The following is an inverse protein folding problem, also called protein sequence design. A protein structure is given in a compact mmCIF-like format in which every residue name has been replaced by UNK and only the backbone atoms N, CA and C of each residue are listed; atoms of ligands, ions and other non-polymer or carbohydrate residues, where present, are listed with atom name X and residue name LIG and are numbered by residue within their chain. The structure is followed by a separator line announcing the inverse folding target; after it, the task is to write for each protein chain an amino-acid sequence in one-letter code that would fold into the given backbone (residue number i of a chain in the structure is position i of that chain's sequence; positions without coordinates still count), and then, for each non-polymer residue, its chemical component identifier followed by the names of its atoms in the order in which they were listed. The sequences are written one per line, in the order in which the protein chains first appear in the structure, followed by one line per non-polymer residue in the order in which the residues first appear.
data_IF_131565772231
#
_entry.id   IF_131565772231
#
_cell.length_a   1.000
_cell.length_b   1.000
_cell.length_c   1.000
_cell.angle_alpha   90.00
_cell.angle_beta   90.00
_cell.angle_gamma   90.00
#
_symmetry.space_group_name_H-M   'P 1'
#
loop_
_entity.id
_entity.type
_entity.pdbx_description
1 polymer ?
#
# COMPACT_ATOMS: atom_id res chain seq x y z
N UNK A 1 -2.70 -0.90 -19.56
CA UNK A 1 -1.92 -1.69 -19.75
C UNK A 1 -2.13 -3.38 -19.20
N UNK A 2 -1.21 -4.48 -20.05
CA UNK A 2 -1.97 -5.73 -19.43
C UNK A 2 -0.79 -6.63 -18.87
N UNK A 3 0.17 -5.81 -18.58
CA UNK A 3 1.67 -6.05 -17.79
C UNK A 3 1.17 -6.48 -16.37
N UNK A 4 0.00 -5.85 -15.50
CA UNK A 4 0.46 -5.27 -14.02
C UNK A 4 -0.95 -5.61 -13.12
N UNK A 5 -0.58 -6.33 -12.33
CA UNK A 5 -2.11 -6.22 -11.17
C UNK A 5 -1.97 -4.77 -10.65
N UNK A 6 -3.24 -4.23 -10.20
CA UNK A 6 -3.67 -2.89 -9.72
C UNK A 6 -4.22 -2.81 -8.16
N UNK A 7 -4.57 -2.13 -7.38
CA UNK A 7 -4.87 -1.77 -6.30
C UNK A 7 -5.12 -0.24 -6.51
N UNK A 8 -6.53 -0.08 -6.03
CA UNK A 8 -6.74 1.08 -5.16
C UNK A 8 -7.11 1.09 -3.27
N UNK A 9 -6.71 2.10 -2.59
CA UNK A 9 -6.76 1.64 -1.27
C UNK A 9 -7.30 3.12 -0.94
N UNK A 10 -7.98 3.77 -0.06
CA UNK A 10 -7.89 4.59 1.18
C UNK A 10 -7.88 4.33 2.61
N UNK A 11 -6.96 5.77 3.17
CA UNK A 11 -6.68 5.52 4.38
C UNK A 11 -6.44 7.12 5.09
N UNK A 12 -7.39 7.41 6.15
CA UNK A 12 -7.26 8.35 6.94
C UNK A 12 -6.47 8.90 7.86
N UNK A 13 -6.03 9.87 8.07
CA UNK A 13 -4.59 10.04 8.63
C UNK A 13 -5.22 11.42 9.69
N UNK A 14 -4.57 11.52 10.88
CA UNK A 14 -4.72 13.04 11.83
C UNK A 14 -4.46 14.31 10.66
N UNK A 15 -5.15 15.44 10.54
CA UNK A 15 -4.67 17.06 9.55
C UNK A 15 -3.29 16.91 9.99
N UNK A 16 -2.51 16.96 9.17
CA UNK A 16 -0.95 17.85 8.84
C UNK A 16 -0.11 16.60 8.77
N UNK A 17 -0.67 15.05 9.67
CA UNK A 17 0.15 14.43 8.78
C UNK A 17 0.49 13.14 7.49
N UNK A 18 -0.67 13.97 6.51
CA UNK A 18 -0.94 13.47 5.30
C UNK A 18 0.55 12.96 4.91
N UNK A 19 1.38 14.07 4.34
CA UNK A 19 2.97 14.16 3.99
C UNK A 19 3.74 13.47 4.35
N UNK A 20 3.64 13.22 5.60
CA UNK A 20 4.36 12.33 6.18
C UNK A 20 4.20 10.55 6.23
N UNK A 21 2.72 10.41 6.27
CA UNK A 21 2.36 9.04 5.70
C UNK A 21 2.49 9.01 4.29
N UNK A 22 2.54 9.33 3.50
CA UNK A 22 2.44 9.47 1.70
C UNK A 22 4.24 9.23 2.28
N UNK A 23 4.89 9.77 2.72
CA UNK A 23 6.51 9.52 2.45
C UNK A 23 6.68 8.44 2.87
N UNK A 24 6.55 7.94 4.57
CA UNK A 24 6.31 6.36 5.03
C UNK A 24 6.20 5.41 3.65
N UNK A 25 4.97 5.60 3.47
CA UNK A 25 3.64 4.25 2.47
C UNK A 25 4.77 4.50 1.01
N UNK A 26 5.20 5.88 0.54
CA UNK A 26 6.12 5.44 -0.76
C UNK A 26 7.31 4.55 -0.33
N UNK A 27 8.31 5.32 0.49
CA UNK A 27 9.15 4.78 0.43
C UNK A 27 9.49 3.39 1.12
N UNK A 28 8.35 2.21 1.72
CA UNK A 28 8.31 1.35 2.21
C UNK A 28 7.98 0.61 1.03
N UNK A 29 7.58 1.11 -0.61
CA UNK A 29 7.34 0.19 -1.57
C UNK A 29 8.33 0.32 -2.44
N UNK A 30 9.57 1.36 -2.02
CA UNK A 30 10.75 1.80 -2.81
C UNK A 30 11.82 0.66 -3.15
N UNK A 31 12.70 0.64 -3.79
CA UNK A 31 14.10 0.13 -4.15
C UNK A 31 14.55 0.02 -2.58
N UNK A 32 15.31 -0.67 -1.85
CA UNK A 32 16.39 0.12 -0.46
C UNK A 32 17.18 -1.22 -0.77
N UNK A 33 18.66 -0.26 -0.49
CA UNK A 33 19.63 -1.28 -0.25
C UNK A 33 19.57 -2.24 1.29
N UNK A 34 20.06 -3.48 0.87
CA UNK A 34 20.17 -4.34 2.18
C UNK A 34 21.49 -4.90 2.27
N UNK A 35 21.82 -4.96 3.72
CA UNK A 35 22.98 -5.89 3.45
C UNK A 35 22.80 -7.19 3.60
N UNK A 36 23.11 -7.91 2.66
CA UNK A 36 22.95 -9.34 2.10
C UNK A 36 23.94 -10.24 3.01
N UNK A 37 24.03 -10.80 4.32
CA UNK A 37 24.88 -11.49 5.20
C UNK A 37 24.51 -13.07 4.50
N UNK A 38 25.33 -14.38 4.55
CA UNK A 38 25.27 -15.09 4.14
C UNK A 38 26.23 -15.91 5.44
N UNK A 39 25.35 -16.91 5.91
CA UNK A 39 26.35 -17.55 6.92
C UNK A 39 26.52 -18.84 6.77
N UNK A 40 27.22 -19.54 6.97
CA UNK A 40 27.52 -20.97 7.04
C UNK A 40 27.33 -21.75 8.50
N UNK A 41 27.37 -22.72 8.17
CA UNK A 41 26.56 -24.29 9.57
C UNK A 41 27.15 -24.10 10.69
N UNK A 42 28.34 -23.14 10.92
CA UNK A 42 28.81 -22.08 12.20
C UNK A 42 28.07 -21.37 12.94
N UNK A 43 27.68 -20.60 11.90
CA UNK A 43 27.51 -19.18 11.98
C UNK A 43 28.37 -17.75 11.30
N UNK A 44 29.40 -18.07 11.20
CA UNK A 44 30.29 -17.35 10.32
C UNK A 44 29.55 -16.84 9.21
N UNK A 45 29.98 -15.21 8.86
CA UNK A 45 29.45 -14.83 7.74
C UNK A 45 30.34 -15.32 6.67
N UNK A 46 29.85 -15.83 5.98
CA UNK A 46 30.96 -15.90 4.37
C UNK A 46 30.47 -15.34 3.29
N UNK A 47 29.55 -14.13 2.97
CA UNK A 47 28.91 -13.56 2.32
C UNK A 47 28.93 -12.04 3.04
N UNK A 48 29.48 -10.97 2.36
CA UNK A 48 28.72 -9.47 3.16
C UNK A 48 28.38 -8.41 2.09
N UNK A 49 27.37 -8.93 1.03
CA UNK A 49 27.32 -7.99 -0.03
C UNK A 49 26.13 -6.61 0.10
N UNK A 50 26.53 -5.53 -0.38
CA UNK A 50 25.33 -4.26 -0.42
C UNK A 50 23.94 -4.90 -1.48
N UNK A 51 22.96 -5.61 -1.48
CA UNK A 51 21.84 -5.24 -2.84
C UNK A 51 20.81 -4.61 -2.66
N UNK A 52 20.17 -3.88 -4.03
CA UNK A 52 19.28 -3.84 -3.78
C UNK A 52 17.81 -4.83 -3.61
N UNK A 53 17.41 -4.29 -2.99
CA UNK A 53 16.09 -5.38 -2.42
C UNK A 53 14.91 -4.50 -2.73
N UNK A 54 13.43 -5.05 -3.52
CA UNK A 54 12.21 -4.64 -3.61
C UNK A 54 11.43 -5.57 -3.29
N UNK A 55 10.21 -5.21 -2.86
CA UNK A 55 8.88 -5.85 -2.30
C UNK A 55 8.19 -6.24 -3.41
N UNK A 56 8.60 -5.81 -4.84
CA UNK A 56 7.63 -6.17 -5.93
C UNK A 56 6.57 -5.43 -6.47
N UNK A 57 6.37 -4.60 -5.69
CA UNK A 57 5.04 -3.28 -5.57
C UNK A 57 5.52 -1.39 -5.79
N UNK A 58 4.85 -1.33 -6.67
CA UNK A 58 5.39 0.53 -7.10
C UNK A 58 4.28 1.22 -6.55
N UNK A 59 4.32 2.49 -6.10
CA UNK A 59 3.19 2.47 -4.99
C UNK A 59 3.19 4.53 -5.41
N UNK A 60 2.36 4.92 -5.16
CA UNK A 60 1.81 6.53 -5.20
C UNK A 60 0.74 6.64 -4.35
N UNK A 61 1.01 7.98 -3.82
CA UNK A 61 0.16 8.09 -2.47
C UNK A 61 -0.21 9.58 -2.91
N UNK A 62 -2.08 10.33 -3.02
CA UNK A 62 -2.32 11.42 -3.27
C UNK A 62 -3.15 11.45 -1.87
N UNK A 63 -2.97 12.51 -1.63
CA UNK A 63 -3.50 13.45 -0.12
C UNK A 63 -4.36 14.07 -1.27
N UNK A 64 -5.83 13.95 -0.63
CA UNK A 64 -6.94 15.01 -0.28
C UNK A 64 -6.62 15.34 1.02
N UNK A 65 -6.52 16.93 0.95
CA UNK A 65 -6.74 17.78 2.25
C UNK A 65 -8.17 18.46 2.53
N UNK A 66 -9.06 17.74 1.39
CA UNK A 66 -10.63 18.10 1.41
C UNK A 66 -11.10 18.35 2.76
N UNK A 67 -11.66 19.12 3.41
CA UNK A 67 -12.46 18.94 4.79
C UNK A 67 -13.56 18.24 4.26
N UNK A 68 -13.24 17.13 5.14
CA UNK A 68 -14.80 16.07 5.65
C UNK A 68 -15.36 16.72 7.26
N UNK A 69 -16.36 17.43 6.63
CA UNK A 69 -17.19 17.78 7.27
C UNK A 69 -18.21 16.70 8.26
N UNK A 70 -18.64 16.24 8.88
CA UNK A 70 -19.29 15.53 9.59
C UNK A 70 -20.40 16.04 9.24
N UNK A 71 -21.66 16.75 8.92
CA UNK A 71 -22.49 17.33 9.27
C UNK A 71 -23.32 16.73 10.23
N UNK A 72 -23.28 17.18 11.56
CA UNK A 72 -23.79 17.23 12.40
C UNK A 72 -24.77 18.50 12.76
N UNK A 73 -26.32 17.90 12.95
CA UNK A 73 -27.32 18.91 13.23
C UNK A 73 -27.28 19.45 14.27
N UNK A 74 -27.22 20.75 14.00
CA UNK A 74 -27.99 21.61 15.32
C UNK A 74 -27.33 22.11 16.66
N UNK A 75 -25.61 21.64 16.85
CA UNK A 75 -24.80 22.07 17.84
C UNK A 75 -23.41 22.39 17.27
N UNK A 76 -23.45 23.42 17.06
CA UNK A 76 -21.61 24.20 16.75
C UNK A 76 -20.93 23.44 18.22
N UNK A 77 -20.46 22.01 17.97
CA UNK A 77 -19.01 21.62 18.76
C UNK A 77 -17.95 21.43 17.43
N UNK A 78 -17.25 22.45 17.36
CA UNK A 78 -16.37 22.08 16.48
C UNK A 78 -14.95 21.51 16.76
N UNK A 79 -15.13 20.67 16.54
CA UNK A 79 -14.10 19.16 16.99
C UNK A 79 -14.50 18.43 15.70
N UNK A 80 -14.58 18.45 14.54
CA UNK A 80 -14.67 18.05 13.32
C UNK A 80 -12.81 17.28 13.51
N UNK A 81 -12.72 16.09 13.44
CA UNK A 81 -11.68 15.64 13.89
C UNK A 81 -10.74 15.89 11.93
N UNK A 82 -10.38 17.13 11.45
CA UNK A 82 -9.94 16.92 10.55
C UNK A 82 -8.99 16.08 10.23
N UNK A 83 -9.18 15.21 9.39
CA UNK A 83 -8.50 14.22 8.56
C UNK A 83 -8.27 14.13 7.61
N UNK A 84 -7.09 13.51 6.88
CA UNK A 84 -6.47 13.80 5.81
C UNK A 84 -6.77 12.45 4.87
N UNK A 85 -7.86 12.39 3.90
CA UNK A 85 -7.47 11.26 3.14
C UNK A 85 -6.58 11.10 2.00
N UNK A 86 -6.25 9.56 2.39
CA UNK A 86 -5.21 9.02 1.71
C UNK A 86 -5.56 8.41 0.60
N UNK A 87 -5.32 8.09 -0.80
CA UNK A 87 -5.57 7.10 -1.88
C UNK A 87 -4.33 6.59 -2.15
N UNK A 88 -4.16 5.17 -2.06
CA UNK A 88 -2.39 4.42 -2.44
C UNK A 88 -3.22 3.91 -3.66
N UNK A 89 -2.12 4.23 -4.52
CA UNK A 89 -2.47 3.00 -5.96
C UNK A 89 -0.90 2.88 -5.79
N UNK A 90 -1.14 1.23 -5.93
CA UNK A 90 -0.27 0.43 -5.96
C UNK A 90 -0.07 -0.54 -7.19
N UNK A 91 1.15 -1.03 -7.79
CA UNK A 91 1.01 -1.97 -8.73
C UNK A 91 2.15 -3.12 -9.17
N UNK A 92 1.98 -3.77 -9.30
CA UNK A 92 2.78 -5.00 -9.29
C UNK A 92 2.53 -6.39 -10.70
N UNK A 93 3.92 -6.51 -10.82
CA UNK A 93 4.09 -7.76 -11.66
C UNK A 93 3.88 -8.85 -11.48
N UNK A 94 3.61 -8.88 -10.23
CA UNK A 94 3.30 -10.54 -9.39
C UNK A 94 1.48 -10.39 -8.69
N UNK A 95 1.17 -11.23 -8.89
CA UNK A 95 -0.53 -10.83 -7.95
C UNK A 95 -0.04 -11.31 -6.23
N UNK A 96 0.50 -12.31 -6.16
CA UNK A 96 0.55 -12.55 -4.34
C UNK A 96 1.26 -11.29 -4.00
N UNK A 97 2.30 -11.07 -4.07
CA UNK A 97 2.82 -9.68 -3.65
C UNK A 97 1.81 -8.35 -3.56
N UNK A 98 0.76 -8.46 -4.79
CA UNK A 98 -0.27 -7.49 -4.50
C UNK A 98 -1.10 -7.82 -3.47
N UNK A 99 -1.21 -9.20 -3.40
CA UNK A 99 -2.74 -8.96 -2.50
C UNK A 99 -1.93 -9.08 -0.80
N UNK A 100 -0.79 -9.79 -1.26
CA UNK A 100 -0.32 -9.64 0.34
C UNK A 100 -0.08 -8.08 0.74
N UNK A 101 0.88 -7.43 0.09
CA UNK A 101 0.63 -5.82 0.64
C UNK A 101 -1.57 -5.27 0.98
N UNK A 102 -2.11 -5.79 -0.07
CA UNK A 102 -3.11 -5.11 -0.11
C UNK A 102 -3.52 -5.82 1.33
N UNK A 103 -4.10 -7.09 1.95
CA UNK A 103 -3.99 -7.30 2.74
C UNK A 103 -3.51 -6.81 3.88
N UNK A 104 -2.16 -6.04 3.83
CA UNK A 104 -1.63 -5.40 5.22
C UNK A 104 -1.88 -4.40 5.48
N UNK A 105 -2.02 -3.48 4.25
CA UNK A 105 -2.96 -2.30 4.26
C UNK A 105 -4.66 -2.66 4.91
N UNK A 106 -4.95 -3.20 4.77
CA UNK A 106 -6.35 -3.43 5.43
C UNK A 106 -6.41 -3.76 6.55
N UNK A 107 -5.26 -4.80 7.29
CA UNK A 107 -5.38 -5.29 8.81
C UNK A 107 -4.51 -3.69 9.56
N UNK A 108 -4.12 -2.36 8.82
CA UNK A 108 -4.02 -1.23 8.94
C UNK A 108 -5.02 -0.35 9.28
N UNK A 109 -6.50 -0.99 8.46
CA UNK A 109 -7.62 0.18 8.61
C UNK A 109 -7.72 0.53 7.10
N UNK A 110 -6.95 0.46 6.16
CA UNK A 110 -6.91 1.11 5.15
C UNK A 110 -8.45 0.11 4.36
N UNK A 111 -9.44 0.71 3.19
CA UNK A 111 -10.42 0.70 2.80
C UNK A 111 -9.76 0.60 0.94
N UNK A 112 -10.17 -1.04 0.52
CA UNK A 112 -10.22 -1.08 -0.86
C UNK A 112 -11.10 -0.29 -1.27
N UNK A 113 -10.89 0.60 -2.52
CA UNK A 113 -11.62 1.32 -3.84
C UNK A 113 -11.83 0.33 -4.59
N UNK A 114 -10.82 0.07 -5.38
CA UNK A 114 -10.71 -0.82 -6.26
C UNK A 114 -9.52 -2.22 -6.88
N UNK A 115 -9.68 -2.55 -7.54
CA UNK A 115 -8.81 -3.88 -7.60
C UNK A 115 -8.84 -4.21 -8.75
N UNK A 116 -7.62 -4.46 -9.60
CA UNK A 116 -7.33 -5.31 -11.44
C UNK A 116 -6.81 -6.39 -11.12
N UNK A 117 -7.03 -7.40 -10.54
CA UNK A 117 -6.22 -8.45 -10.24
C UNK A 117 -6.33 -9.84 -11.35
N UNK A 118 -5.97 -9.04 -12.65
CA UNK A 118 -5.88 -10.30 -13.99
C UNK A 118 -5.35 -11.77 -13.67
N UNK A 119 -6.10 -12.25 -13.37
CA UNK A 119 -5.68 -14.10 -13.54
C UNK A 119 -5.54 -14.63 -12.20
N UNK A 120 -6.05 -15.48 -11.68
CA UNK A 120 -6.74 -16.55 -12.40
C UNK A 120 -8.06 -17.23 -12.35
N UNK A 121 -8.29 -17.69 -13.78
CA UNK A 121 -9.85 -18.16 -14.17
C UNK A 121 -10.97 -16.92 -13.94
N UNK A 122 -10.68 -16.63 -15.44
CA UNK A 122 -12.25 -16.29 -16.13
C UNK A 122 -12.32 -17.42 -17.44
N UNK A 123 -12.03 -18.36 -17.11
CA UNK A 123 -12.40 -19.85 -17.94
C UNK A 123 -13.26 -20.94 -16.43
N UNK A 124 -14.46 -20.88 -16.63
CA UNK A 124 -14.76 -21.59 -15.65
C UNK A 124 -16.83 -21.18 -15.46
N UNK A 125 -17.17 -20.84 -16.41
CA UNK A 125 -18.71 -20.72 -16.61
C UNK A 125 -19.53 -20.05 -18.14
N UNK A 126 -19.16 -20.92 -18.93
CA UNK A 126 -20.03 -21.50 -20.06
C UNK A 126 -19.82 -22.44 -20.79
N UNK A 127 -20.02 -23.88 -20.24
CA UNK A 127 -20.53 -25.19 -20.70
C UNK A 127 -21.90 -25.38 -20.39
N UNK A 128 -22.69 -25.53 -21.42
CA UNK A 128 -24.28 -25.90 -21.34
C UNK A 128 -25.33 -25.58 -20.12
#
# INVERSE_FOLDING_TARGET
MNDFHEAVLTFDVPAGMGQVYKKAIEDDNSRHWIKNEIKDADGNIVISDIKPSWNGNHCSVSIDNSLTIEKYSGAIIDRTERKAHLTIALISRTLSNLKEQVEWYERMGAKVISTNYKGENQNGNDQN
#
